data_IF_808655307706
#
_entry.id   IF_808655307706
#
_cell.length_a   1.000
_cell.length_b   1.000
_cell.length_c   1.000
_cell.angle_alpha   90.00
_cell.angle_beta   90.00
_cell.angle_gamma   90.00
#
_symmetry.space_group_name_H-M   'P 1'
#
loop_
_entity.id
_entity.type
_entity.pdbx_description
1 polymer ?
#
# COMPACT_ATOMS: atom_id res chain seq x y z
N UNK A 1 7.92 34.15 95.81
CA UNK A 1 6.51 35.09 95.99
C UNK A 1 6.91 35.81 94.83
N UNK A 2 6.06 36.89 94.29
CA UNK A 2 5.28 36.54 92.88
C UNK A 2 5.16 36.67 91.84
N UNK A 3 4.74 36.38 90.40
CA UNK A 3 3.66 37.13 89.88
C UNK A 3 3.62 36.87 88.33
N UNK A 4 3.21 36.75 87.69
CA UNK A 4 1.73 36.56 87.45
C UNK A 4 1.03 36.11 85.69
N UNK A 5 0.29 34.91 85.56
CA UNK A 5 -0.78 35.10 83.94
C UNK A 5 -0.59 35.19 82.97
N UNK A 6 -0.91 34.76 82.22
CA UNK A 6 -2.17 34.79 81.14
C UNK A 6 -2.59 35.95 80.20
N UNK A 7 -2.52 35.44 78.80
CA UNK A 7 -3.89 35.42 78.30
C UNK A 7 -3.90 34.65 76.94
N UNK A 8 -4.76 33.98 76.51
CA UNK A 8 -5.25 33.31 75.32
C UNK A 8 -5.56 33.65 74.03
N UNK A 9 -5.36 33.00 73.05
CA UNK A 9 -6.32 32.99 71.91
C UNK A 9 -6.00 31.49 70.99
N UNK A 10 -7.80 30.72 70.76
CA UNK A 10 -7.42 30.00 69.34
C UNK A 10 -7.15 30.37 67.76
N UNK A 11 -7.11 30.10 66.99
CA UNK A 11 -7.31 30.15 65.88
C UNK A 11 -7.15 28.42 65.10
N UNK A 12 -8.32 28.05 64.31
CA UNK A 12 -8.57 27.12 63.45
C UNK A 12 -7.66 27.24 62.46
N UNK A 13 -8.04 26.19 61.52
CA UNK A 13 -7.79 26.04 60.06
C UNK A 13 -7.31 25.62 59.23
N UNK A 14 -7.24 24.00 58.64
CA UNK A 14 -6.61 24.09 56.97
C UNK A 14 -5.71 22.99 56.77
N UNK A 15 -6.03 21.61 56.79
CA UNK A 15 -5.25 20.52 55.47
C UNK A 15 -4.56 21.52 54.50
N UNK A 16 -3.65 21.08 53.80
CA UNK A 16 -3.10 21.41 52.59
C UNK A 16 -2.89 19.86 51.71
N UNK A 17 -3.22 19.47 51.06
CA UNK A 17 -2.41 18.46 50.15
C UNK A 17 -1.69 18.50 49.46
N UNK A 18 -0.62 17.59 49.74
CA UNK A 18 0.33 16.95 48.75
C UNK A 18 0.76 17.72 47.27
N UNK A 19 1.75 18.78 47.35
CA UNK A 19 2.63 18.85 46.27
C UNK A 19 3.14 17.95 45.66
N UNK A 20 3.16 16.84 45.12
CA UNK A 20 3.46 15.26 44.00
C UNK A 20 3.06 15.13 43.47
N UNK A 21 3.02 15.93 41.85
CA UNK A 21 1.92 15.42 40.51
C UNK A 21 2.22 15.77 39.42
N UNK A 22 2.79 17.05 39.44
CA UNK A 22 3.24 17.83 38.11
C UNK A 22 4.65 17.44 37.40
N UNK A 23 5.57 16.99 37.90
CA UNK A 23 6.51 17.22 37.16
C UNK A 23 6.68 15.52 36.20
N UNK A 24 6.07 14.12 36.80
CA UNK A 24 6.48 12.87 36.27
C UNK A 24 5.84 13.12 34.82
N UNK A 25 4.25 13.65 34.80
CA UNK A 25 3.62 13.65 34.24
C UNK A 25 3.99 14.43 32.22
N UNK A 26 4.89 15.21 33.07
CA UNK A 26 5.44 16.33 31.48
C UNK A 26 6.85 15.33 31.26
N UNK A 27 7.48 15.09 32.20
CA UNK A 27 8.61 14.07 31.58
C UNK A 27 8.24 12.67 30.96
N UNK A 28 6.72 12.16 31.12
CA UNK A 28 6.85 10.73 30.26
C UNK A 28 5.77 11.14 29.23
N UNK A 29 5.54 12.52 28.91
CA UNK A 29 4.43 13.24 27.67
C UNK A 29 5.86 13.33 27.05
N UNK A 30 6.98 14.13 27.32
CA UNK A 30 8.03 14.17 26.10
C UNK A 30 8.55 13.09 25.57
N UNK A 31 8.96 12.67 26.23
CA UNK A 31 9.42 10.59 26.04
C UNK A 31 8.61 10.25 24.90
N UNK A 32 7.17 9.63 25.76
CA UNK A 32 6.53 9.47 24.47
C UNK A 32 6.23 9.82 22.87
N UNK A 33 6.43 11.54 22.49
CA UNK A 33 6.13 12.25 21.67
C UNK A 33 7.98 11.97 21.12
N UNK A 34 8.92 11.56 21.32
CA UNK A 34 9.75 11.61 20.47
C UNK A 34 9.87 9.90 20.33
N UNK A 35 9.33 8.85 21.00
CA UNK A 35 8.80 7.57 20.53
C UNK A 35 7.77 6.70 19.61
N UNK A 36 7.21 8.45 19.34
CA UNK A 36 6.11 8.32 17.97
C UNK A 36 6.13 8.97 17.00
N UNK A 37 6.87 9.93 16.83
CA UNK A 37 7.80 10.90 15.97
C UNK A 37 9.38 10.29 14.85
N UNK A 38 9.61 9.61 15.83
CA UNK A 38 11.10 9.35 15.28
C UNK A 38 11.02 8.28 14.10
N UNK A 39 10.09 7.13 14.54
CA UNK A 39 9.50 6.21 13.86
C UNK A 39 9.02 6.60 12.51
N UNK A 40 8.24 7.19 12.62
CA UNK A 40 7.45 7.99 11.26
C UNK A 40 8.25 8.83 10.35
N UNK A 41 9.19 9.65 11.06
CA UNK A 41 10.62 10.66 10.21
C UNK A 41 11.38 9.31 9.36
N UNK A 42 11.92 8.43 10.39
CA UNK A 42 13.08 7.69 10.07
C UNK A 42 12.17 6.74 8.85
N UNK A 43 11.03 6.13 8.81
CA UNK A 43 10.33 5.52 7.88
C UNK A 43 9.87 6.72 6.22
N UNK A 44 9.94 8.07 6.65
CA UNK A 44 9.73 8.85 5.41
C UNK A 44 10.92 8.85 4.88
N UNK A 45 12.11 8.89 5.96
CA UNK A 45 13.60 8.57 4.96
C UNK A 45 13.97 7.55 4.73
N UNK A 46 13.19 6.46 4.69
CA UNK A 46 13.49 5.00 4.34
C UNK A 46 13.08 5.16 2.82
N UNK A 47 12.52 5.87 2.21
CA UNK A 47 11.33 5.79 1.17
C UNK A 47 12.49 6.33 -0.14
N UNK A 48 13.37 7.47 0.56
CA UNK A 48 14.27 7.47 -0.81
C UNK A 48 15.38 7.46 -1.30
N UNK A 49 15.51 5.83 -0.93
CA UNK A 49 17.37 5.32 -0.91
C UNK A 49 16.96 4.44 -2.50
N UNK A 50 16.84 4.43 -3.98
CA UNK A 50 16.35 3.66 -4.63
C UNK A 50 16.97 4.29 -5.71
N UNK A 51 18.08 4.95 -5.91
CA UNK A 51 18.64 5.53 -7.21
C UNK A 51 19.00 4.04 -8.08
N UNK A 52 18.36 3.27 -8.67
CA UNK A 52 18.18 3.17 -9.76
C UNK A 52 18.89 4.09 -11.07
N UNK A 53 19.76 3.86 -11.61
CA UNK A 53 20.32 4.54 -12.98
C UNK A 53 19.12 5.11 -14.38
N UNK A 54 18.22 5.48 -13.39
CA UNK A 54 17.46 6.18 -14.97
C UNK A 54 17.49 6.90 -16.11
N UNK A 55 18.86 7.28 -16.16
CA UNK A 55 19.88 7.53 -17.53
C UNK A 55 19.40 5.98 -18.77
N UNK A 56 19.16 5.29 -17.96
CA UNK A 56 18.32 4.26 -19.12
C UNK A 56 17.27 4.51 -20.38
N UNK A 57 16.42 5.83 -19.65
CA UNK A 57 15.37 6.10 -20.71
C UNK A 57 15.42 6.72 -21.20
N UNK A 58 16.45 7.68 -21.82
CA UNK A 58 16.99 9.04 -22.62
C UNK A 58 16.42 8.82 -24.08
N UNK A 59 15.87 7.98 -24.40
CA UNK A 59 15.57 7.01 -25.71
C UNK A 59 13.77 7.66 -26.07
N UNK A 60 13.07 7.70 -24.30
CA UNK A 60 11.54 7.75 -24.38
C UNK A 60 11.79 9.28 -24.71
N UNK A 61 10.57 9.59 -25.63
CA UNK A 61 10.60 11.41 -25.69
C UNK A 61 9.41 11.80 -23.56
N UNK A 62 9.01 10.74 -23.12
CA UNK A 62 8.43 10.90 -22.51
C UNK A 62 9.42 10.92 -21.10
N UNK A 63 10.58 10.53 -20.97
CA UNK A 63 11.36 10.65 -20.00
C UNK A 63 12.72 12.26 -19.98
N UNK A 64 12.12 12.30 -19.20
CA UNK A 64 13.09 13.76 -18.78
C UNK A 64 14.58 13.59 -17.91
N UNK A 65 15.43 13.95 -18.98
CA UNK A 65 16.45 13.68 -18.56
C UNK A 65 17.44 14.76 -17.26
N UNK A 66 16.57 14.94 -16.91
CA UNK A 66 17.33 16.30 -16.06
C UNK A 66 16.21 16.16 -14.66
N UNK A 67 15.44 16.04 -14.83
CA UNK A 67 14.13 15.61 -13.43
C UNK A 67 14.65 13.92 -13.18
N UNK A 68 15.07 13.20 -13.98
CA UNK A 68 14.96 11.52 -14.07
C UNK A 68 13.10 11.16 -13.83
N UNK A 69 12.63 11.56 -14.56
CA UNK A 69 10.91 11.35 -14.27
C UNK A 69 10.43 11.50 -15.84
N UNK A 70 9.31 10.29 -15.81
CA UNK A 70 8.31 10.49 -17.00
C UNK A 70 7.20 11.96 -16.50
N UNK A 71 7.41 11.98 -17.28
CA UNK A 71 6.36 12.97 -17.67
C UNK A 71 4.96 13.01 -19.06
N UNK A 72 4.15 13.69 -18.95
CA UNK A 72 2.85 13.56 -19.61
C UNK A 72 2.95 14.49 -20.84
N UNK A 73 3.55 14.29 -22.26
CA UNK A 73 3.57 15.19 -23.14
C UNK A 73 2.36 16.23 -23.25
N UNK A 74 1.59 15.81 -23.16
CA UNK A 74 0.05 17.18 -23.08
C UNK A 74 -0.09 18.26 -21.91
N UNK A 75 1.36 18.27 -20.91
CA UNK A 75 1.50 19.35 -20.14
C UNK A 75 0.38 18.76 -19.23
N UNK A 76 0.21 18.04 -18.72
CA UNK A 76 -0.51 17.83 -17.62
C UNK A 76 -0.05 17.88 -16.20
N UNK A 77 -0.19 18.74 -15.51
CA UNK A 77 0.44 19.10 -14.14
C UNK A 77 -0.06 18.84 -13.04
N UNK A 78 0.48 17.83 -12.13
CA UNK A 78 -0.48 17.43 -10.98
C UNK A 78 0.08 18.67 -10.04
N UNK A 79 -1.16 19.54 -10.01
CA UNK A 79 -0.76 21.07 -9.45
C UNK A 79 -1.81 20.77 -7.93
N UNK A 80 -2.07 19.90 -7.52
CA UNK A 80 -2.82 19.55 -6.41
C UNK A 80 -2.56 20.01 -5.17
N UNK A 81 -2.85 21.18 -4.85
CA UNK A 81 -2.55 21.78 -3.26
C UNK A 81 -2.53 20.92 -1.97
N UNK A 82 -1.87 21.81 -0.98
CA UNK A 82 -2.17 20.73 -0.02
C UNK A 82 -3.69 20.98 0.96
N UNK A 83 -4.42 22.29 0.57
CA UNK A 83 -6.13 22.10 0.19
C UNK A 83 -6.58 21.08 -0.08
N UNK A 84 -6.57 20.53 -1.35
CA UNK A 84 -6.68 19.58 -2.43
C UNK A 84 -6.82 18.53 -1.58
N UNK A 85 -5.42 18.13 -0.84
CA UNK A 85 -4.80 16.90 0.02
C UNK A 85 -5.91 16.43 1.17
N UNK A 86 -6.05 18.11 1.62
CA UNK A 86 -7.05 18.01 3.20
C UNK A 86 -8.21 18.04 2.48
N UNK A 87 -8.85 18.46 1.50
CA UNK A 87 -9.89 18.13 0.89
C UNK A 87 -10.49 16.66 0.87
N UNK A 88 -9.20 15.92 0.37
CA UNK A 88 -9.61 14.64 -0.39
C UNK A 88 -9.77 13.71 1.30
N UNK A 89 -8.91 14.11 2.12
CA UNK A 89 -8.47 13.55 3.37
C UNK A 89 -10.13 13.47 3.56
N UNK A 90 -10.78 14.87 3.66
CA UNK A 90 -12.10 14.93 4.54
C UNK A 90 -12.92 14.02 3.72
N UNK A 91 -13.08 14.30 2.80
CA UNK A 91 -14.12 13.15 1.61
C UNK A 91 -13.82 11.90 2.41
N UNK A 92 -12.85 11.61 2.09
CA UNK A 92 -13.10 10.07 2.06
C UNK A 92 -12.99 10.07 3.84
N UNK A 93 -12.72 10.22 5.07
CA UNK A 93 -13.68 10.43 6.42
C UNK A 93 -14.64 10.61 6.41
N UNK A 94 -15.59 11.59 5.72
CA UNK A 94 -17.23 11.74 5.74
C UNK A 94 -17.82 10.71 4.92
N UNK A 95 -17.22 10.42 3.94
CA UNK A 95 -17.99 9.87 3.16
C UNK A 95 -19.14 8.60 3.60
N UNK A 96 -20.18 8.01 3.49
CA UNK A 96 -20.92 6.89 3.63
C UNK A 96 -19.95 5.36 3.14
N UNK A 97 -20.29 4.48 4.20
CA UNK A 97 -19.88 3.44 4.19
C UNK A 97 -20.37 2.67 3.60
N UNK A 98 -19.83 1.96 2.43
CA UNK A 98 -20.70 0.74 1.46
C UNK A 98 -20.40 -0.77 2.36
N UNK A 99 -22.03 -1.08 2.70
CA UNK A 99 -22.05 -2.67 3.40
C UNK A 99 -21.03 -3.52 2.81
N UNK A 100 -20.56 -3.29 1.36
CA UNK A 100 -19.94 -4.60 0.84
C UNK A 100 -18.24 -4.07 1.06
N UNK A 101 -17.82 -3.24 1.50
CA UNK A 101 -16.73 -3.21 2.06
C UNK A 101 -16.28 -3.89 2.83
N UNK A 102 -17.60 -4.20 4.39
CA UNK A 102 -17.47 -5.15 5.36
C UNK A 102 -17.70 -6.80 4.73
N UNK A 103 -18.61 -7.19 3.64
CA UNK A 103 -18.99 -8.35 4.06
C UNK A 103 -18.65 -8.92 2.88
N UNK A 104 -18.10 -7.98 1.76
CA UNK A 104 -17.54 -8.58 0.16
C UNK A 104 -18.61 -8.47 -0.80
N UNK A 105 -17.69 -9.02 -1.87
CA UNK A 105 -18.93 -9.80 -2.62
C UNK A 105 -19.15 -10.84 -3.12
N UNK A 106 -20.36 -11.39 -3.73
CA UNK A 106 -20.38 -13.12 -4.12
C UNK A 106 -19.39 -13.14 -4.86
N UNK A 107 -18.93 -14.77 -5.02
CA UNK A 107 -17.26 -15.23 -5.65
C UNK A 107 -18.00 -16.69 -6.25
N UNK A 108 -17.79 -16.88 -7.64
CA UNK A 108 -17.48 -17.68 -8.03
C UNK A 108 -17.21 -18.84 -7.53
N UNK A 109 -18.10 -20.13 -7.12
CA UNK A 109 -17.42 -21.23 -7.27
C UNK A 109 -16.72 -22.21 -8.23
N UNK A 110 -15.95 -23.24 -7.59
CA UNK A 110 -14.74 -24.05 -8.46
C UNK A 110 -15.99 -24.41 -9.57
N UNK A 111 -16.91 -25.18 -9.25
CA UNK A 111 -18.09 -25.63 -10.45
C UNK A 111 -18.54 -24.67 -11.32
N UNK A 112 -18.91 -23.45 -10.99
CA UNK A 112 -18.99 -22.78 -11.94
C UNK A 112 -18.32 -21.74 -12.67
N UNK A 113 -16.76 -21.76 -12.30
CA UNK A 113 -15.27 -21.42 -13.51
C UNK A 113 -15.07 -23.36 -14.14
N UNK A 114 -15.66 -24.29 -14.05
CA UNK A 114 -15.31 -25.34 -14.48
C UNK A 114 -15.83 -25.21 -15.65
N UNK A 115 -17.11 -24.94 -16.15
CA UNK A 115 -17.87 -25.06 -16.94
C UNK A 115 -17.66 -24.03 -18.51
N UNK A 116 -16.60 -23.99 -18.88
CA UNK A 116 -15.83 -22.75 -19.56
C UNK A 116 -15.71 -23.99 -20.89
N UNK A 117 -15.80 -23.42 -21.89
CA UNK A 117 -15.57 -23.84 -23.53
C UNK A 117 -14.49 -23.35 -24.05
N UNK A 118 -13.41 -23.91 -23.83
CA UNK A 118 -11.65 -23.77 -24.27
C UNK A 118 -11.87 -23.09 -25.59
N UNK A 119 -13.19 -23.37 -26.28
CA UNK A 119 -12.87 -22.53 -27.82
C UNK A 119 -13.49 -21.30 -27.86
N UNK A 120 -13.83 -20.61 -26.62
CA UNK A 120 -14.31 -19.13 -26.18
C UNK A 120 -13.64 -18.44 -25.49
N UNK A 121 -13.29 -16.96 -25.92
CA UNK A 121 -12.58 -16.25 -25.19
C UNK A 121 -13.42 -15.82 -23.73
N UNK A 122 -12.74 -15.79 -22.92
CA UNK A 122 -12.87 -15.90 -21.41
C UNK A 122 -12.39 -14.39 -20.48
N UNK A 123 -13.09 -13.94 -19.78
CA UNK A 123 -12.43 -12.95 -18.90
C UNK A 123 -12.89 -13.56 -17.41
N UNK A 124 -11.76 -13.41 -16.90
CA UNK A 124 -12.33 -13.64 -15.29
C UNK A 124 -11.68 -12.86 -14.54
N UNK A 125 -12.28 -12.19 -13.16
CA UNK A 125 -12.44 -11.38 -12.26
C UNK A 125 -11.69 -12.15 -11.23
N UNK A 126 -10.48 -11.63 -11.28
CA UNK A 126 -10.05 -12.70 -9.76
C UNK A 126 -10.09 -11.28 -8.73
N UNK A 127 -10.02 -10.85 -8.84
CA UNK A 127 -10.22 -9.66 -7.54
C UNK A 127 -9.12 -8.39 -8.24
N UNK A 128 -9.74 -7.08 -7.65
CA UNK A 128 -9.36 -5.64 -7.91
C UNK A 128 -9.06 -5.78 -9.24
N UNK A 129 -7.88 -5.23 -9.78
CA UNK A 129 -7.35 -5.45 -10.67
C UNK A 129 -6.69 -6.71 -11.45
N UNK A 130 -7.11 -7.66 -10.83
CA UNK A 130 -6.19 -8.97 -11.32
C UNK A 130 -7.45 -9.49 -12.16
N UNK A 131 -7.15 -9.68 -13.49
CA UNK A 131 -8.06 -10.46 -14.76
C UNK A 131 -7.25 -11.40 -15.19
N UNK A 132 -7.97 -12.39 -15.53
CA UNK A 132 -7.37 -13.56 -16.16
C UNK A 132 -7.95 -13.68 -17.57
N UNK A 133 -7.59 -13.39 -18.92
CA UNK A 133 -8.09 -14.06 -19.99
C UNK A 133 -7.72 -14.79 -20.98
N UNK A 134 -8.29 -15.25 -21.41
CA UNK A 134 -8.43 -16.41 -21.89
C UNK A 134 -8.80 -16.81 -23.52
N UNK A 135 -7.74 -16.90 -24.35
CA UNK A 135 -9.08 -16.72 -25.78
C UNK A 135 -7.74 -17.86 -26.68
N UNK A 136 -8.12 -18.36 -28.02
CA UNK A 136 -7.33 -19.18 -28.65
C UNK A 136 -5.97 -20.10 -28.05
N UNK A 137 -6.52 -20.43 -26.83
CA UNK A 137 -5.03 -21.11 -26.42
C UNK A 137 -4.07 -20.19 -25.58
N UNK A 138 -4.64 -19.24 -25.49
CA UNK A 138 -3.65 -18.03 -25.04
C UNK A 138 -3.75 -17.81 -23.60
N UNK A 139 -3.29 -16.75 -22.65
CA UNK A 139 -3.72 -16.74 -21.53
C UNK A 139 -2.84 -15.91 -20.56
N UNK A 140 -3.67 -14.34 -20.55
CA UNK A 140 -3.17 -13.46 -20.08
C UNK A 140 -3.63 -12.95 -18.85
N UNK A 141 -2.60 -12.66 -17.65
CA UNK A 141 -2.91 -12.88 -16.84
C UNK A 141 -2.37 -10.80 -16.21
N UNK A 142 -3.38 -10.01 -15.85
CA UNK A 142 -2.99 -8.40 -15.23
C UNK A 142 -2.90 -8.15 -13.66
N UNK A 143 -2.01 -7.75 -13.67
CA UNK A 143 -1.81 -6.90 -11.72
C UNK A 143 -2.12 -8.11 -10.78
N UNK A 144 -1.35 -9.28 -11.01
CA UNK A 144 -1.68 -10.11 -10.21
C UNK A 144 -1.56 -9.91 -8.94
N UNK A 145 -2.33 -9.71 -7.80
CA UNK A 145 -2.46 -9.16 -6.27
C UNK A 145 -3.30 -10.40 -6.08
N UNK A 146 -2.35 -11.29 -4.68
CA UNK A 146 -3.00 -12.42 -4.60
C UNK A 146 -3.26 -12.34 -2.53
N UNK A 147 -2.01 -11.24 -2.69
CA UNK A 147 -1.81 -10.76 -1.00
C UNK A 147 -3.23 -10.45 -0.27
N UNK A 148 -3.21 -10.86 0.93
CA UNK A 148 -4.16 -10.48 1.91
C UNK A 148 -4.27 -8.89 1.86
N UNK A 149 -2.97 -7.90 1.41
CA UNK A 149 -3.24 -6.68 2.08
C UNK A 149 -2.14 -6.00 0.88
N UNK A 150 -2.75 -5.12 0.46
CA UNK A 150 -1.62 -3.91 -0.55
C UNK A 150 -1.11 -2.85 0.45
N UNK A 151 0.04 -3.55 0.44
CA UNK A 151 0.95 -3.32 1.35
C UNK A 151 2.47 -3.41 1.83
N UNK A 152 3.11 -2.49 1.64
CA UNK A 152 4.62 -2.91 2.09
C UNK A 152 4.88 -3.33 3.52
N UNK A 153 3.72 -3.25 4.78
CA UNK A 153 3.90 -4.01 5.85
C UNK A 153 2.87 -5.13 6.07
N UNK A 154 3.16 -6.40 6.39
CA UNK A 154 1.94 -7.41 6.74
C UNK A 154 1.18 -7.14 7.42
N UNK A 155 1.32 -6.07 8.14
CA UNK A 155 -0.25 -5.76 9.48
C UNK A 155 -0.68 -4.43 9.48
N UNK A 156 -0.67 -3.92 8.30
CA UNK A 156 -1.27 -2.30 8.45
C UNK A 156 -1.43 -2.05 6.79
N UNK A 157 -2.18 -0.91 6.55
CA UNK A 157 -2.60 -0.99 5.18
C UNK A 157 -3.53 -1.44 4.44
N UNK A 158 -3.97 -1.15 3.65
CA UNK A 158 -5.44 -1.95 2.66
C UNK A 158 -5.49 -3.26 2.70
N UNK A 159 -6.50 -3.82 3.48
CA UNK A 159 -6.87 -5.59 3.41
C UNK A 159 -7.86 -5.52 2.16
N UNK A 160 -7.86 -7.01 1.67
CA UNK A 160 -8.52 -6.97 0.78
C UNK A 160 -10.33 -7.70 1.61
N UNK A 161 -11.33 -7.39 0.59
CA UNK A 161 -12.64 -7.64 1.69
C UNK A 161 -13.36 -9.15 1.16
N UNK A 162 -12.92 -9.12 -0.14
CA UNK A 162 -13.03 -11.24 -0.32
C UNK A 162 -12.28 -11.64 -1.18
N UNK A 163 -12.25 -13.21 -0.69
CA UNK A 163 -10.64 -13.55 -1.72
C UNK A 163 -10.82 -13.91 -2.55
N UNK A 164 -9.54 -14.03 -3.10
CA UNK A 164 -8.99 -14.10 -4.77
C UNK A 164 -10.48 -15.59 -5.36
N UNK A 165 -10.91 -14.90 -6.26
CA UNK A 165 -11.72 -15.94 -7.14
C UNK A 165 -10.81 -17.40 -7.39
N UNK A 166 -9.42 -17.58 -7.48
CA UNK A 166 -9.10 -18.65 -7.45
C UNK A 166 -7.21 -18.41 -6.74
N UNK A 167 -6.98 -19.29 -6.14
CA UNK A 167 -5.84 -19.29 -5.71
C UNK A 167 -4.46 -19.36 -7.02
N UNK A 168 -3.57 -18.88 -6.31
CA UNK A 168 -2.09 -18.74 -7.62
C UNK A 168 -2.13 -20.28 -8.01
N UNK A 169 -1.85 -21.39 -6.95
CA UNK A 169 -1.99 -22.63 -7.64
C UNK A 169 -2.51 -22.84 -8.49
N UNK A 170 -3.98 -22.81 -8.47
CA UNK A 170 -5.11 -22.77 -9.12
C UNK A 170 -5.05 -22.29 -11.10
N UNK A 171 -4.20 -21.39 -11.32
CA UNK A 171 -4.56 -20.67 -12.17
C UNK A 171 -4.15 -21.85 -13.57
N UNK A 172 -4.49 -21.47 -14.31
CA UNK A 172 -4.02 -22.02 -15.66
C UNK A 172 -2.32 -21.86 -16.15
N UNK A 173 -2.05 -22.75 -16.72
CA UNK A 173 -0.90 -21.88 -17.50
C UNK A 173 -0.90 -20.59 -18.02
N UNK A 174 -0.39 -19.66 -17.62
CA UNK A 174 0.26 -18.41 -18.00
C UNK A 174 0.88 -18.11 -19.05
N UNK A 175 0.75 -17.61 -20.35
CA UNK A 175 1.56 -16.93 -20.98
C UNK A 175 2.20 -16.40 -21.07
N UNK A 176 1.48 -14.64 -20.33
CA UNK A 176 1.64 -13.37 -20.44
C UNK A 176 1.09 -12.98 -19.21
N UNK A 177 2.02 -12.41 -18.44
CA UNK A 177 2.03 -11.15 -17.41
C UNK A 177 1.74 -9.74 -17.83
N UNK A 178 0.77 -8.93 -17.42
CA UNK A 178 0.66 -7.04 -17.72
C UNK A 178 0.82 -6.75 -16.35
N UNK A 179 1.94 -5.93 -15.83
CA UNK A 179 1.95 -5.40 -15.18
C UNK A 179 1.42 -3.57 -15.70
N UNK A 180 0.52 -3.02 -14.62
CA UNK A 180 0.36 -1.87 -15.20
C UNK A 180 1.14 -0.62 -14.57
N UNK A 181 1.40 -0.80 -13.37
CA UNK A 181 2.75 0.30 -13.00
C UNK A 181 2.80 -0.64 -11.45
N UNK A 182 3.99 0.26 -10.90
CA UNK A 182 4.23 -0.21 -9.43
C UNK A 182 3.73 0.48 -8.20
N UNK A 183 2.56 0.37 -7.85
CA UNK A 183 1.92 0.34 -6.72
C UNK A 183 1.40 -0.80 -6.05
N UNK A 184 1.30 -1.33 -4.60
CA UNK A 184 1.09 -2.24 -3.86
C UNK A 184 -0.19 -3.39 -4.15
N UNK A 185 -1.11 -2.54 -4.36
CA UNK A 185 -2.27 -2.82 -5.21
C UNK A 185 -2.26 -3.48 -6.45
N UNK A 186 -1.54 -3.46 -7.30
CA UNK A 186 -0.90 -3.35 -9.09
C UNK A 186 0.11 -4.80 -8.59
N UNK A 187 0.97 -4.40 -8.11
CA UNK A 187 2.33 -5.17 -8.55
C UNK A 187 2.97 -5.67 -6.59
N UNK A 188 2.34 -6.73 -6.68
CA UNK A 188 2.55 -7.42 -5.48
C UNK A 188 3.45 -8.45 -5.58
N UNK A 189 4.54 -7.72 -4.80
CA UNK A 189 6.40 -8.80 -5.00
C UNK A 189 5.37 -10.34 -4.29
N UNK A 190 5.00 -10.70 -3.51
CA UNK A 190 4.70 -11.84 -2.41
C UNK A 190 3.71 -12.86 -4.03
N UNK A 191 3.28 -12.14 -4.46
CA UNK A 191 2.28 -12.99 -5.81
C UNK A 191 3.40 -13.53 -7.22
N UNK A 192 4.10 -12.01 -6.88
CA UNK A 192 5.11 -12.07 -8.49
C UNK A 192 6.11 -13.55 -8.67
N UNK A 193 6.59 -13.68 -7.03
CA UNK A 193 7.42 -14.40 -6.94
C UNK A 193 7.35 -16.15 -6.64
N UNK A 194 6.17 -15.52 -6.00
CA UNK A 194 5.23 -17.30 -6.12
C UNK A 194 4.84 -17.67 -7.55
N UNK A 195 4.32 -17.00 -8.21
CA UNK A 195 4.18 -17.12 -9.83
C UNK A 195 5.37 -17.38 -10.68
N UNK A 196 6.24 -16.69 -10.58
CA UNK A 196 8.00 -17.30 -10.88
C UNK A 196 8.04 -18.56 -11.15
N UNK A 197 7.85 -18.93 -9.10
CA UNK A 197 8.45 -20.56 -9.19
C UNK A 197 7.49 -21.45 -9.76
N UNK A 198 6.17 -20.71 -9.67
CA UNK A 198 5.45 -22.43 -10.22
C UNK A 198 5.51 -22.07 -11.55
N UNK A 199 5.58 -21.08 -12.59
CA UNK A 199 5.39 -20.81 -13.60
C UNK A 199 6.64 -20.28 -14.35
N UNK A 200 7.91 -20.58 -14.66
CA UNK A 200 8.84 -20.12 -14.78
C UNK A 200 8.92 -19.32 -16.49
N UNK A 201 8.26 -19.91 -17.22
CA UNK A 201 8.18 -19.25 -18.42
C UNK A 201 7.56 -18.52 -19.38
N UNK A 202 6.89 -18.11 -18.12
CA UNK A 202 5.59 -16.34 -18.23
C UNK A 202 6.64 -15.30 -18.95
N UNK A 203 6.19 -14.64 -19.97
CA UNK A 203 6.54 -13.71 -20.50
C UNK A 203 6.16 -12.14 -19.25
N UNK A 204 6.62 -11.41 -18.87
CA UNK A 204 6.33 -10.24 -18.34
C UNK A 204 6.31 -9.15 -18.86
N UNK A 205 5.30 -8.53 -19.33
CA UNK A 205 5.35 -7.13 -19.80
C UNK A 205 4.65 -5.93 -18.57
N UNK A 206 5.95 -5.12 -18.78
CA UNK A 206 5.47 -4.01 -17.83
C UNK A 206 5.79 -2.65 -18.40
N UNK A 207 5.83 -1.40 -17.64
CA UNK A 207 6.16 0.06 -17.89
C UNK A 207 7.70 -0.38 -18.16
N UNK A 208 8.23 1.05 -18.69
CA UNK A 208 9.58 1.18 -18.15
C UNK A 208 10.16 1.61 -17.01
N UNK A 209 10.75 1.34 -16.60
CA UNK A 209 11.86 1.30 -15.60
C UNK A 209 10.90 0.65 -14.22
N UNK A 210 10.06 -0.61 -14.52
CA UNK A 210 9.32 -1.36 -13.65
C UNK A 210 10.24 -2.59 -13.74
N UNK A 211 10.69 -3.00 -14.82
CA UNK A 211 11.32 -4.68 -14.71
C UNK A 211 11.68 -4.97 -14.15
N UNK A 212 12.81 -4.34 -13.18
CA UNK A 212 13.59 -4.62 -12.19
C UNK A 212 12.43 -5.31 -11.09
N UNK A 213 11.71 -5.09 -10.70
CA UNK A 213 10.36 -5.88 -9.99
C UNK A 213 10.14 -7.30 -10.23
N UNK A 214 9.82 -7.28 -11.58
CA UNK A 214 9.68 -8.61 -11.91
C UNK A 214 10.81 -9.60 -12.38
N UNK A 215 12.32 -9.35 -12.71
CA UNK A 215 13.41 -9.97 -12.29
C UNK A 215 13.52 -10.49 -11.22
N UNK A 216 13.62 -9.34 -10.10
CA UNK A 216 13.64 -9.21 -9.00
C UNK A 216 12.64 -10.55 -8.30
N UNK A 217 11.85 -11.10 -8.47
CA UNK A 217 10.47 -11.94 -8.48
C UNK A 217 10.95 -13.13 -9.00
N UNK A 218 12.03 -13.20 -9.76
CA UNK A 218 12.37 -14.13 -10.39
C UNK A 218 12.03 -14.80 -12.02
N UNK A 219 11.94 -13.52 -12.59
CA UNK A 219 11.08 -14.22 -14.13
C UNK A 219 12.21 -13.85 -15.09
N UNK A 220 12.38 -15.32 -16.16
CA UNK A 220 13.84 -14.44 -16.71
C UNK A 220 12.98 -13.80 -17.79
N UNK A 221 11.75 -13.57 -18.40
CA UNK A 221 11.42 -13.05 -19.35
C UNK A 221 11.01 -11.77 -18.72
N UNK A 222 11.55 -10.69 -19.06
CA UNK A 222 10.96 -9.44 -18.86
C UNK A 222 11.13 -8.16 -20.40
N UNK A 223 9.93 -8.23 -20.54
CA UNK A 223 10.00 -6.73 -21.55
C UNK A 223 8.95 -5.17 -21.06
N UNK A 224 10.34 -4.65 -20.61
CA UNK A 224 9.81 -2.92 -20.45
C UNK A 224 9.17 -2.25 -21.90
N UNK A 225 8.37 -1.77 -22.08
CA UNK A 225 7.24 -0.93 -22.62
C UNK A 225 6.97 0.65 -22.25
N UNK A 226 7.21 1.40 -23.37
CA UNK A 226 7.01 2.81 -23.49
C UNK A 226 6.05 3.09 -24.05
N UNK A 227 4.99 4.53 -23.44
CA UNK A 227 3.69 4.46 -23.99
C UNK A 227 3.75 5.12 -25.17
N UNK A 228 2.77 4.96 -26.07
CA UNK A 228 2.96 5.80 -27.56
C UNK A 228 2.45 7.33 -27.89
#
# INVERSE_FOLDING_TARGET
>A
MPASYAFATEALIYTQPDRWNGDILVSLKRRLWLVLILPVLLFLVGLTGGCSSMSAYSFSPQFDPDSKTFQHLNGYRDDKSVGDLLSMAWQFMTRETDPIEKTGFPVMSAADNAQRDADKAAITWIGHATLLFERDGKTILTDPMFSDRASPLAFSGPKRVAPPARSLEGLPPIDVVLISHAHYDHLDMPSLRRLAELQPDIEVLVPLGVGRYASDAGFANVTELDWW
#
